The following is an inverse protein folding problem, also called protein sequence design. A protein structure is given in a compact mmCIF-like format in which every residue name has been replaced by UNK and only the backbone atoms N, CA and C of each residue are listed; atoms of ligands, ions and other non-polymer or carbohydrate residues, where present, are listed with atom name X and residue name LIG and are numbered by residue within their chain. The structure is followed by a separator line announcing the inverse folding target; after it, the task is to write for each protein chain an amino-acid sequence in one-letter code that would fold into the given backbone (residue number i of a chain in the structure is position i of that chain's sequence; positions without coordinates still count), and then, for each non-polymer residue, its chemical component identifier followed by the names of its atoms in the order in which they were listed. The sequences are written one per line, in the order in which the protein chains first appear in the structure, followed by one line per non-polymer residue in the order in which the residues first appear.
data_IF_298205379551
#
_entry.id   IF_298205379551
#
_cell.length_a   1.000
_cell.length_b   1.000
_cell.length_c   1.000
_cell.angle_alpha   90.00
_cell.angle_beta   90.00
_cell.angle_gamma   90.00
#
_symmetry.space_group_name_H-M   'P 1'
#
loop_
_entity.id
_entity.type
_entity.pdbx_description
1 polymer ?
#
# COMPACT_ATOMS: atom_id res chain seq x y z
N UNK A 1 -17.20 -2.16 -1.50
CA UNK A 1 -16.25 -3.70 -1.57
C UNK A 1 -16.69 -4.12 -0.10
N UNK A 2 -16.97 -5.32 -0.09
CA UNK A 2 -17.30 -5.87 1.19
C UNK A 2 -16.12 -5.73 2.30
N UNK A 3 -16.19 -5.82 3.57
CA UNK A 3 -15.50 -5.80 4.66
C UNK A 3 -15.49 -6.96 4.82
N UNK A 4 -14.41 -7.41 3.75
CA UNK A 4 -13.49 -8.64 4.18
C UNK A 4 -12.25 -8.53 5.13
N UNK A 5 -13.01 -9.36 6.34
CA UNK A 5 -11.85 -9.39 7.69
C UNK A 5 -10.84 -9.93 7.46
N UNK A 6 -9.82 -9.76 6.27
CA UNK A 6 -8.28 -10.28 5.84
C UNK A 6 -7.75 -8.78 6.01
N UNK A 7 -6.16 -9.38 5.36
CA UNK A 7 -4.91 -8.36 5.68
C UNK A 7 -5.66 -7.00 5.24
N UNK A 8 -6.91 -7.18 3.53
CA UNK A 8 -7.24 -5.53 3.09
C UNK A 8 -7.88 -4.47 4.65
N UNK A 9 -8.08 -4.83 5.39
CA UNK A 9 -8.69 -3.97 6.52
C UNK A 9 -7.22 -3.22 7.27
N UNK A 10 -6.44 -3.31 6.64
CA UNK A 10 -5.46 -2.30 6.93
C UNK A 10 -4.95 -1.47 6.40
N UNK A 11 -6.12 -1.22 4.50
CA UNK A 11 -5.70 -0.43 4.00
C UNK A 11 -7.01 0.70 4.02
N UNK A 12 -7.00 0.84 5.31
CA UNK A 12 -8.39 1.98 5.38
C UNK A 12 -7.41 3.49 5.33
N UNK A 13 -8.18 4.39 4.89
CA UNK A 13 -7.71 5.50 4.49
C UNK A 13 -6.80 6.09 3.37
N UNK A 14 -7.01 4.94 2.32
CA UNK A 14 -6.08 5.28 0.87
C UNK A 14 -6.78 5.54 0.03
N UNK A 15 -6.63 6.78 -0.64
CA UNK A 15 -7.76 7.78 -1.66
C UNK A 15 -6.38 7.15 -3.01
N UNK A 16 -7.16 6.81 -3.77
CA UNK A 16 -6.63 6.72 -5.62
C UNK A 16 -6.31 8.27 -5.59
N UNK A 17 -5.63 9.18 -6.08
CA UNK A 17 -5.54 10.08 -6.69
C UNK A 17 -5.36 10.39 -8.72
N UNK A 18 -4.93 9.14 -9.11
CA UNK A 18 -4.83 9.18 -10.65
C UNK A 18 -4.91 7.33 -10.60
N UNK A 19 -5.36 6.87 -11.40
CA UNK A 19 -5.10 5.64 -12.38
C UNK A 19 -5.42 5.74 -13.90
N UNK A 20 -4.09 5.78 -14.52
CA UNK A 20 -3.80 5.51 -15.89
C UNK A 20 -2.77 4.71 -15.76
N UNK A 21 -2.62 3.81 -16.98
CA UNK A 21 -1.78 2.47 -17.17
C UNK A 21 -0.65 3.57 -17.73
N UNK A 22 0.62 2.84 -17.34
CA UNK A 22 1.22 2.08 -16.17
C UNK A 22 1.38 3.13 -14.71
N UNK A 23 1.01 4.08 -14.86
CA UNK A 23 0.82 4.80 -13.00
C UNK A 23 -0.19 4.79 -12.32
N UNK A 24 -0.52 4.45 -11.32
CA UNK A 24 -1.34 4.64 -10.03
C UNK A 24 -0.67 5.31 -8.56
N UNK A 25 -1.30 6.42 -8.55
CA UNK A 25 -0.86 7.24 -7.37
C UNK A 25 -2.31 6.72 -6.20
N UNK A 26 -1.34 7.38 -5.09
CA UNK A 26 -2.38 7.09 -3.82
C UNK A 26 -2.00 8.27 -2.98
N UNK A 27 -2.67 8.34 -2.07
CA UNK A 27 -2.07 9.16 -0.50
C UNK A 27 -2.91 8.49 0.43
N UNK A 28 -2.35 8.49 1.36
CA UNK A 28 -2.83 7.24 2.77
C UNK A 28 -2.75 8.36 3.67
N UNK A 29 -3.81 8.73 4.95
CA UNK A 29 -3.69 9.87 6.16
C UNK A 29 -3.41 8.63 7.09
N UNK A 30 -2.31 8.72 7.63
CA UNK A 30 -2.17 7.79 8.69
C UNK A 30 -2.87 7.38 10.08
N UNK A 31 -3.30 6.24 10.42
CA UNK A 31 -3.96 6.49 11.40
C UNK A 31 -2.76 5.59 12.73
N UNK A 32 -3.69 4.91 13.50
CA UNK A 32 -3.07 4.37 15.00
C UNK A 32 -2.73 2.88 14.19
N UNK A 33 -3.62 2.19 13.58
CA UNK A 33 -3.27 1.43 12.44
C UNK A 33 -2.34 0.95 11.79
N UNK A 34 -1.34 1.87 11.50
CA UNK A 34 -0.71 2.14 10.52
C UNK A 34 0.62 2.33 11.14
N UNK A 35 1.04 2.78 12.29
CA UNK A 35 2.22 2.84 13.21
C UNK A 35 2.74 1.58 13.75
N UNK A 36 3.96 1.36 14.07
CA UNK A 36 4.83 0.63 15.04
C UNK A 36 4.39 1.37 16.02
N UNK A 37 5.18 0.25 17.21
CA UNK A 37 5.60 0.44 18.54
C UNK A 37 6.00 2.17 18.81
N UNK A 38 6.84 2.46 18.00
CA UNK A 38 7.90 3.94 17.87
C UNK A 38 6.80 4.83 17.53
N UNK A 39 5.40 4.83 17.26
CA UNK A 39 5.03 5.99 16.83
C UNK A 39 5.21 6.67 15.17
N UNK A 40 5.81 5.55 14.28
CA UNK A 40 6.20 5.75 12.81
C UNK A 40 5.54 5.10 11.79
N UNK A 41 5.31 5.26 10.81
CA UNK A 41 4.62 4.08 10.16
C UNK A 41 5.32 2.64 10.13
N UNK A 42 4.75 1.67 10.38
CA UNK A 42 5.04 0.36 9.79
C UNK A 42 5.46 -0.03 8.89
N UNK A 43 6.88 -0.91 8.97
CA UNK A 43 7.65 -1.58 8.26
C UNK A 43 7.25 -2.12 6.98
N UNK A 44 6.54 -3.05 7.39
CA UNK A 44 5.72 -3.92 6.87
C UNK A 44 4.19 -3.71 6.06
N UNK A 45 3.75 -2.38 6.84
CA UNK A 45 2.58 -1.67 5.73
C UNK A 45 3.39 -0.78 5.10
N UNK A 46 4.50 -0.22 4.91
CA UNK A 46 4.83 -0.02 4.01
C UNK A 46 5.14 -0.85 2.71
N UNK A 47 5.86 -1.96 3.25
CA UNK A 47 6.07 -2.69 1.96
C UNK A 47 4.95 -3.37 1.77
N UNK A 48 3.67 -3.25 2.51
CA UNK A 48 2.61 -3.92 2.00
C UNK A 48 1.77 -3.27 0.82
N UNK A 49 2.29 -2.19 1.43
CA UNK A 49 1.64 -0.56 0.63
C UNK A 49 2.45 -1.03 -1.11
N UNK A 50 3.48 -0.80 -1.08
CA UNK A 50 4.37 -1.02 -2.54
C UNK A 50 4.08 -2.42 -3.02
N UNK A 51 3.74 -3.54 -2.16
CA UNK A 51 3.26 -4.80 -2.99
C UNK A 51 2.22 -4.37 -3.60
N UNK A 52 0.97 -3.79 -3.13
CA UNK A 52 -0.59 -3.77 -3.29
C UNK A 52 -0.27 -2.48 -5.21
N UNK A 53 0.39 -1.26 -4.87
CA UNK A 53 0.22 -0.54 -5.83
C UNK A 53 0.80 -1.02 -6.50
N UNK A 54 2.17 -1.61 -6.98
CA UNK A 54 2.74 -1.93 -7.88
C UNK A 54 1.92 -3.45 -8.66
N UNK A 55 1.07 -3.97 -8.11
CA UNK A 55 0.57 -4.97 -8.26
C UNK A 55 -0.60 -4.47 -9.61
N UNK A 56 -1.14 -3.83 -8.81
CA UNK A 56 -2.52 -2.90 -8.98
C UNK A 56 -2.15 -1.91 -10.66
N UNK A 57 -1.08 -1.24 -10.25
CA UNK A 57 -0.64 -0.79 -11.46
C UNK A 57 -0.10 -1.77 -12.87
N UNK A 58 0.34 -2.84 -12.37
CA UNK A 58 1.02 -4.10 -13.91
C UNK A 58 -0.48 -4.87 -14.23
N UNK A 59 -1.26 -4.89 -12.98
CA UNK A 59 -2.88 -5.05 -13.88
C UNK A 59 -3.83 -4.20 -14.52
N UNK A 60 -3.40 -2.80 -14.38
CA UNK A 60 -3.71 -2.16 -15.49
C UNK A 60 -3.46 -2.26 -16.63
N UNK A 61 -2.73 -2.96 -16.33
CA UNK A 61 -1.37 -2.77 -17.85
C UNK A 61 -1.78 -4.55 -19.13
N UNK A 62 -1.61 -5.58 -18.25
CA UNK A 62 -2.34 -6.82 -18.79
C UNK A 62 -3.17 -7.83 -17.77
N UNK A 63 -4.29 -8.49 -18.89
CA UNK A 63 -5.38 -9.26 -18.06
C UNK A 63 -4.78 -10.60 -17.24
N UNK A 64 -3.25 -11.07 -17.22
CA UNK A 64 -3.52 -12.36 -16.80
C UNK A 64 -3.18 -12.38 -15.58
N UNK A 65 -3.81 -13.08 -14.51
CA UNK A 65 -3.44 -13.40 -13.21
C UNK A 65 -2.47 -13.15 -12.54
N UNK A 66 -1.91 -11.89 -11.73
CA UNK A 66 -0.14 -12.40 -11.39
C UNK A 66 -0.08 -12.24 -9.23
N UNK A 67 0.92 -12.79 -9.58
CA UNK A 67 1.24 -12.94 -7.40
C UNK A 67 2.83 -11.95 -7.80
N UNK A 68 3.03 -11.10 -6.51
CA UNK A 68 4.28 -10.73 -6.46
C UNK A 68 5.76 -11.99 -6.04
N UNK A 69 6.42 -12.25 -6.85
CA UNK A 69 7.74 -12.90 -7.14
C UNK A 69 8.85 -12.59 -5.92
N UNK A 70 9.30 -11.54 -5.65
CA UNK A 70 10.10 -10.55 -4.85
C UNK A 70 9.81 -8.82 -4.63
N UNK A 71 10.16 -9.00 -3.12
CA UNK A 71 9.61 -7.60 -3.04
C UNK A 71 11.39 -7.08 -2.29
N UNK A 72 11.82 -6.10 -2.78
CA UNK A 72 13.04 -5.07 -1.94
C UNK A 72 12.53 -3.78 -2.04
N UNK A 73 12.83 -3.72 -0.30
CA UNK A 73 12.18 -2.32 0.56
C UNK A 73 13.01 -1.31 1.08
N UNK A 74 13.83 -0.21 0.81
CA UNK A 74 14.68 0.61 1.47
C UNK A 74 13.95 1.41 2.22
N UNK A 75 14.30 1.62 3.44
CA UNK A 75 13.47 2.54 4.43
C UNK A 75 14.73 3.49 4.71
N UNK A 76 14.25 4.69 3.77
CA UNK A 76 15.16 6.08 4.46
C UNK A 76 14.73 7.37 5.34
N UNK A 77 13.49 7.44 5.39
CA UNK A 77 13.16 8.46 6.60
C UNK A 77 12.03 7.92 7.42
N UNK A 78 11.44 8.10 8.84
CA UNK A 78 10.50 7.66 9.12
C UNK A 78 9.55 8.86 8.77
N UNK A 79 7.82 7.83 8.76
CA UNK A 79 6.83 8.62 8.89
C UNK A 79 5.90 8.97 9.78
N UNK A 80 5.36 9.59 10.20
CA UNK A 80 4.79 10.30 11.30
C UNK A 80 3.66 10.53 10.88
N UNK A 81 2.41 10.79 12.17
CA UNK A 81 0.85 11.11 11.67
C UNK A 81 0.34 12.42 12.26
N UNK A 82 1.31 13.53 12.41
CA UNK A 82 1.13 14.22 13.07
C UNK A 82 1.44 15.17 11.66
#
# INVERSE_FOLDING_TARGET
MSEKNNFYKNLKNINVLCAEPPFLVISIILGEEHLNNGGTLHGGFTASIADLVTSRAVQMTESCPRVSVDLSVSYLLPAKNW
#
